data_IF_407713611991
#
_entry.id   IF_407713611991
#
_cell.length_a   1.000
_cell.length_b   1.000
_cell.length_c   1.000
_cell.angle_alpha   90.00
_cell.angle_beta   90.00
_cell.angle_gamma   90.00
#
_symmetry.space_group_name_H-M   'P 1'
#
loop_
_entity.id
_entity.type
_entity.pdbx_description
1 polymer ?
#
# COMPACT_ATOMS: atom_id res chain seq x y z
N UNK A 1 -3.16 2.05 -15.79
CA UNK A 1 -1.87 2.51 -16.11
C UNK A 1 -1.69 3.92 -15.77
N UNK A 2 -0.30 4.53 -15.63
CA UNK A 2 0.40 6.19 -15.34
C UNK A 2 0.67 6.39 -15.98
N UNK A 3 0.68 7.98 -16.73
CA UNK A 3 1.22 8.59 -17.57
C UNK A 3 2.48 9.65 -17.20
N UNK A 4 3.46 9.47 -17.33
CA UNK A 4 4.67 10.55 -17.22
C UNK A 4 4.41 11.32 -17.55
N UNK A 5 5.36 12.62 -17.23
CA UNK A 5 5.22 13.93 -17.58
C UNK A 5 5.57 13.96 -19.14
N UNK A 6 5.78 13.40 -19.89
CA UNK A 6 6.37 13.05 -21.20
C UNK A 6 4.88 12.54 -22.05
N UNK A 7 3.39 12.56 -21.46
CA UNK A 7 2.92 11.23 -21.87
C UNK A 7 2.85 10.38 -21.80
N UNK A 8 3.84 9.17 -21.33
CA UNK A 8 4.47 7.71 -22.26
C UNK A 8 3.52 7.37 -20.80
N UNK A 9 2.84 6.49 -21.79
CA UNK A 9 1.61 5.08 -20.88
C UNK A 9 2.50 3.85 -19.84
N UNK A 10 2.40 3.65 -18.68
CA UNK A 10 2.97 2.93 -17.97
C UNK A 10 1.85 2.04 -18.06
N UNK A 11 1.97 0.59 -18.18
CA UNK A 11 1.05 -0.21 -17.19
C UNK A 11 1.66 -1.11 -16.30
N UNK A 12 0.61 -0.48 -14.99
CA UNK A 12 1.23 -1.70 -13.90
C UNK A 12 0.69 -2.52 -13.48
N UNK A 13 1.30 -3.59 -13.51
CA UNK A 13 0.71 -5.09 -13.68
C UNK A 13 0.59 -5.40 -11.48
N UNK A 14 -0.01 -6.05 -11.30
CA UNK A 14 -0.11 -6.44 -10.12
C UNK A 14 -0.34 -5.03 -8.55
N UNK A 15 -1.05 -3.77 -9.20
CA UNK A 15 -1.02 -2.96 -8.29
C UNK A 15 -1.93 -3.62 -7.31
N UNK A 16 -1.29 -3.25 -5.66
CA UNK A 16 -2.12 -3.52 -4.58
C UNK A 16 -2.14 -1.69 -3.59
N UNK A 17 -3.25 -1.60 -3.09
CA UNK A 17 -3.38 -0.69 -2.45
C UNK A 17 -3.96 -1.17 -1.22
N UNK A 18 -3.40 -0.80 -0.22
CA UNK A 18 -3.56 -0.89 1.25
C UNK A 18 -3.24 0.43 2.16
N UNK A 19 -5.28 0.52 2.85
CA UNK A 19 -5.16 1.45 3.49
C UNK A 19 -5.29 1.23 5.16
N UNK A 20 -4.26 2.24 5.91
CA UNK A 20 -4.63 1.75 6.70
C UNK A 20 -4.96 3.11 7.63
N UNK A 21 -5.40 2.74 9.23
CA UNK A 21 -6.17 4.25 9.84
C UNK A 21 -4.22 5.11 9.84
N UNK A 22 -4.68 5.92 10.44
CA UNK A 22 -3.38 6.99 10.62
C UNK A 22 -3.24 7.02 12.05
N UNK A 23 -3.93 6.97 12.52
CA UNK A 23 -4.10 6.27 14.77
C UNK A 23 -3.81 5.00 14.49
N UNK A 24 -3.43 4.05 13.95
CA UNK A 24 -3.12 2.75 14.31
C UNK A 24 -1.73 3.14 14.61
N UNK A 25 -2.02 2.15 16.11
CA UNK A 25 -0.14 1.78 16.70
C UNK A 25 0.80 0.53 15.60
N UNK A 26 1.78 1.07 16.04
CA UNK A 26 2.64 -0.22 15.49
C UNK A 26 2.31 -1.83 16.28
N UNK A 27 2.26 -2.70 15.24
CA UNK A 27 2.35 -4.21 15.94
C UNK A 27 3.29 -4.10 16.83
N UNK A 28 3.12 -5.28 17.82
CA UNK A 28 4.34 -5.51 18.51
C UNK A 28 4.91 -6.11 17.95
N UNK A 29 6.49 -6.78 18.40
CA UNK A 29 7.63 -7.12 17.34
C UNK A 29 7.13 -8.67 17.16
N UNK A 30 6.28 -9.40 18.82
CA UNK A 30 6.05 -10.82 18.83
C UNK A 30 5.22 -11.03 18.12
N UNK A 31 3.98 -9.87 17.75
CA UNK A 31 2.65 -10.72 16.84
C UNK A 31 2.87 -10.41 15.19
N UNK A 32 4.23 -9.65 14.77
CA UNK A 32 4.82 -9.59 13.54
C UNK A 32 4.85 -10.33 13.15
N UNK A 33 6.28 -11.13 14.18
CA UNK A 33 6.62 -12.33 14.27
C UNK A 33 5.69 -13.56 13.88
N UNK A 34 4.85 -13.69 14.58
CA UNK A 34 3.49 -14.71 15.09
C UNK A 34 3.00 -14.56 13.62
N UNK A 35 2.29 -13.69 12.94
CA UNK A 35 1.88 -13.74 12.03
C UNK A 35 3.00 -13.86 10.57
N UNK A 36 3.74 -13.54 10.37
CA UNK A 36 4.96 -13.91 9.24
C UNK A 36 4.90 -15.54 9.45
N UNK A 37 5.31 -15.83 10.82
CA UNK A 37 5.35 -17.28 10.89
C UNK A 37 4.08 -18.33 10.24
N UNK A 38 2.97 -17.57 10.69
CA UNK A 38 1.66 -18.09 10.50
C UNK A 38 1.25 -18.21 8.95
N UNK A 39 2.07 -17.08 7.87
CA UNK A 39 1.83 -16.87 6.64
C UNK A 39 2.27 -17.87 5.99
N UNK A 40 3.58 -18.32 6.41
CA UNK A 40 4.60 -19.15 5.94
C UNK A 40 3.77 -20.54 5.91
N UNK A 41 3.25 -21.44 7.28
CA UNK A 41 2.77 -22.00 7.62
C UNK A 41 1.55 -22.39 6.84
N UNK A 42 0.27 -21.70 7.16
CA UNK A 42 -0.65 -21.88 6.18
C UNK A 42 -0.46 -22.07 4.57
N UNK A 43 0.89 -22.39 4.06
CA UNK A 43 1.04 -22.47 2.73
C UNK A 43 1.91 -24.03 2.51
N UNK A 44 1.90 -24.52 3.10
CA UNK A 44 2.38 -25.90 3.46
C UNK A 44 2.05 -26.86 3.08
N UNK A 45 2.20 -27.82 2.20
CA UNK A 45 1.28 -28.20 1.02
C UNK A 45 1.06 -27.91 -0.08
N UNK A 46 1.00 -26.68 -0.15
CA UNK A 46 0.51 -26.11 -1.71
C UNK A 46 1.96 -25.83 -2.38
N UNK A 47 2.84 -26.38 -2.36
CA UNK A 47 4.00 -26.12 -2.77
C UNK A 47 4.26 -26.87 -3.78
N UNK A 48 3.85 -27.23 -5.28
CA UNK A 48 3.57 -27.94 -6.05
C UNK A 48 4.79 -28.69 -6.41
N UNK A 49 4.76 -30.01 -6.70
CA UNK A 49 6.55 -30.68 -7.62
C UNK A 49 6.46 -29.78 -8.46
N UNK A 50 7.98 -29.75 -9.28
CA UNK A 50 8.63 -28.64 -10.22
C UNK A 50 7.76 -29.22 -11.50
N UNK A 51 6.77 -28.51 -12.65
CA UNK A 51 6.44 -28.76 -13.57
C UNK A 51 7.63 -28.84 -14.79
N UNK A 52 7.08 -30.01 -15.84
CA UNK A 52 7.76 -29.50 -17.09
C UNK A 52 8.13 -28.28 -17.31
N UNK A 53 7.38 -27.40 -16.93
CA UNK A 53 7.80 -25.59 -17.39
C UNK A 53 8.59 -25.09 -16.23
N UNK A 54 9.11 -26.23 -15.24
CA UNK A 54 9.64 -25.50 -14.21
C UNK A 54 11.03 -25.39 -14.31
N UNK A 55 11.97 -26.12 -15.74
CA UNK A 55 13.01 -26.98 -15.89
C UNK A 55 13.57 -25.95 -16.91
N UNK A 56 14.96 -25.17 -16.69
CA UNK A 56 16.02 -24.61 -17.37
C UNK A 56 16.83 -25.23 -17.77
N UNK A 57 17.27 -25.29 -18.88
CA UNK A 57 18.87 -26.53 -18.99
C UNK A 57 19.50 -25.06 -19.60
N UNK A 58 21.00 -25.16 -18.90
CA UNK A 58 21.82 -23.98 -19.09
C UNK A 58 23.05 -25.36 -19.28
N UNK A 59 23.47 -25.26 -20.47
CA UNK A 59 24.83 -26.11 -21.13
C UNK A 59 24.10 -27.48 -20.89
N UNK A 60 25.15 -28.07 -19.94
CA UNK A 60 25.25 -29.28 -19.21
C UNK A 60 23.78 -29.77 -17.80
N UNK A 61 23.63 -28.93 -17.11
CA UNK A 61 22.66 -28.67 -16.26
C UNK A 61 21.56 -28.28 -16.40
N UNK A 62 20.44 -29.14 -15.71
CA UNK A 62 18.94 -28.94 -15.61
C UNK A 62 19.00 -28.48 -14.48
N UNK A 63 18.40 -27.34 -14.33
CA UNK A 63 17.87 -26.61 -13.18
C UNK A 63 16.49 -26.39 -13.01
N UNK A 64 16.01 -27.56 -11.85
CA UNK A 64 14.02 -26.91 -11.38
C UNK A 64 13.92 -26.00 -10.66
N UNK A 65 12.75 -25.34 -11.05
CA UNK A 65 13.00 -23.83 -10.54
C UNK A 65 11.23 -23.39 -10.49
N UNK A 66 10.78 -23.91 -9.34
CA UNK A 66 9.40 -23.49 -9.01
C UNK A 66 9.33 -22.34 -9.53
N UNK A 67 8.08 -22.47 -10.20
CA UNK A 67 7.38 -21.19 -10.85
C UNK A 67 6.85 -20.45 -9.81
N UNK A 68 6.32 -21.15 -8.87
CA UNK A 68 5.56 -20.31 -7.73
C UNK A 68 6.41 -20.25 -6.03
N UNK A 69 6.06 -19.49 -5.50
CA UNK A 69 6.63 -19.95 -3.78
C UNK A 69 5.83 -19.50 -3.22
N UNK A 70 4.42 -19.85 -3.19
CA UNK A 70 3.34 -20.14 -2.27
C UNK A 70 4.03 -19.45 -0.63
N UNK A 71 4.76 -20.14 0.15
CA UNK A 71 5.01 -19.79 1.22
C UNK A 71 5.79 -17.97 1.39
N UNK A 72 6.92 -17.67 0.27
CA UNK A 72 7.31 -16.25 0.11
C UNK A 72 6.60 -15.17 -0.15
N UNK A 73 5.74 -15.77 -1.53
CA UNK A 73 4.45 -14.99 -2.06
C UNK A 73 3.92 -14.40 -0.78
N UNK A 74 3.08 -15.30 -0.08
CA UNK A 74 1.79 -15.18 1.26
C UNK A 74 2.86 -14.18 2.29
N UNK A 75 3.86 -14.83 3.03
CA UNK A 75 5.26 -14.12 3.71
C UNK A 75 5.24 -13.08 3.00
N UNK A 76 5.68 -12.21 2.01
CA UNK A 76 5.44 -10.94 1.92
C UNK A 76 4.45 -10.61 1.39
N UNK A 77 3.87 -10.52 1.62
CA UNK A 77 2.32 -10.05 1.28
C UNK A 77 1.32 -9.49 2.64
N UNK A 78 2.04 -11.15 3.96
CA UNK A 78 2.16 -10.10 5.33
C UNK A 78 3.10 -9.10 5.49
N UNK A 79 4.06 -9.15 5.63
CA UNK A 79 5.17 -8.34 5.61
C UNK A 79 5.11 -6.99 4.76
N UNK A 80 4.65 -6.74 4.07
CA UNK A 80 4.34 -5.78 3.33
C UNK A 80 2.67 -4.81 4.03
N UNK A 81 2.42 -5.67 4.82
CA UNK A 81 1.06 -5.45 5.76
C UNK A 81 1.72 -4.74 7.40
N UNK A 82 2.37 -5.72 7.56
CA UNK A 82 2.60 -5.48 9.65
C UNK A 82 3.87 -4.97 9.51
N UNK A 83 4.84 -4.84 8.72
CA UNK A 83 6.00 -3.77 9.17
C UNK A 83 5.75 -2.79 8.77
N UNK A 84 6.15 -2.05 10.01
CA UNK A 84 6.16 -0.34 9.88
C UNK A 84 6.84 0.45 8.47
N UNK A 85 7.02 1.23 7.87
CA UNK A 85 7.53 1.53 6.78
C UNK A 85 8.95 2.20 7.50
N UNK A 86 10.42 1.70 6.96
CA UNK A 86 11.89 1.53 7.09
C UNK A 86 11.87 3.00 6.68
N UNK A 87 13.12 3.91 7.25
CA UNK A 87 13.75 5.10 6.89
C UNK A 87 14.36 5.47 5.60
N UNK A 88 14.91 4.23 5.63
CA UNK A 88 15.63 3.73 3.83
C UNK A 88 14.82 3.49 2.86
N UNK A 89 13.19 3.39 3.08
CA UNK A 89 12.90 3.36 1.91
C UNK A 89 12.59 4.27 0.91
N UNK A 90 13.34 4.53 -0.17
CA UNK A 90 13.42 6.12 -1.05
C UNK A 90 11.73 6.24 -1.50
N UNK A 91 11.06 5.05 -0.94
CA UNK A 91 9.62 5.20 -1.42
C UNK A 91 8.34 5.72 -0.36
N UNK A 92 9.16 6.21 0.82
CA UNK A 92 8.69 6.50 1.98
C UNK A 92 8.21 8.28 1.73
N UNK A 93 8.44 9.40 0.71
CA UNK A 93 8.24 10.45 0.07
C UNK A 93 7.14 10.17 0.18
N UNK A 94 5.84 10.72 0.82
CA UNK A 94 4.43 11.03 0.58
C UNK A 94 4.33 11.75 -0.55
N UNK A 95 3.86 11.39 -1.78
CA UNK A 95 3.62 12.12 -3.07
C UNK A 95 2.56 12.99 -3.01
N UNK A 96 1.70 12.93 -2.57
CA UNK A 96 0.59 13.31 -2.51
C UNK A 96 -0.73 13.25 -0.97
N UNK A 97 -1.44 13.99 -0.79
CA UNK A 97 -2.40 14.29 -0.04
C UNK A 97 -3.73 14.06 -0.69
N UNK A 98 -4.84 13.00 -0.88
CA UNK A 98 -5.74 13.61 -1.29
C UNK A 98 -6.98 13.62 0.02
N UNK A 99 -7.74 14.85 -0.13
CA UNK A 99 -8.77 15.21 0.89
C UNK A 99 -10.08 15.14 0.37
N UNK A 100 -10.73 14.60 0.93
CA UNK A 100 -12.05 14.06 -0.01
C UNK A 100 -13.66 14.84 1.40
N UNK A 101 -14.13 15.53 0.67
CA UNK A 101 -15.58 16.48 1.29
C UNK A 101 -16.58 16.01 0.85
N UNK A 102 -17.59 15.58 1.48
CA UNK A 102 -19.15 15.27 0.67
C UNK A 102 -19.71 16.68 0.21
N UNK A 103 -20.12 16.40 -0.56
CA UNK A 103 -21.42 17.61 -1.48
C UNK A 103 -22.06 17.99 -1.19
N UNK A 104 -22.50 16.62 0.00
CA UNK A 104 -23.53 17.44 1.36
C UNK A 104 -23.69 18.17 2.28
N UNK A 105 -22.47 18.59 2.42
CA UNK A 105 -21.29 18.99 2.89
C UNK A 105 -22.17 20.63 3.12
N UNK A 106 -22.18 21.52 4.15
CA UNK A 106 -22.85 22.98 3.91
C UNK A 106 -21.98 23.98 3.67
N UNK A 107 -20.61 23.74 4.05
CA UNK A 107 -19.18 24.48 3.48
C UNK A 107 -18.28 23.14 3.51
N UNK A 108 -18.14 22.90 2.29
CA UNK A 108 -16.64 22.10 1.24
C UNK A 108 -15.72 22.77 1.73
N UNK A 109 -15.65 24.25 1.31
CA UNK A 109 -14.18 24.74 1.07
C UNK A 109 -13.81 25.10 2.56
N UNK A 110 -14.37 25.27 3.33
CA UNK A 110 -13.76 25.53 4.59
C UNK A 110 -13.56 24.34 5.15
N UNK A 111 -14.07 23.30 4.58
CA UNK A 111 -13.63 21.77 5.55
C UNK A 111 -12.45 21.49 4.82
N UNK A 112 -12.04 21.85 3.43
CA UNK A 112 -10.65 21.36 2.70
C UNK A 112 -9.82 22.22 3.45
N UNK A 113 -10.02 23.44 3.63
CA UNK A 113 -8.62 23.86 4.43
C UNK A 113 -8.33 23.80 5.51
N UNK A 114 -9.39 23.38 6.37
CA UNK A 114 -9.14 22.30 7.94
C UNK A 114 -8.42 21.58 7.59
N UNK A 115 -9.23 21.02 6.80
CA UNK A 115 -8.21 19.23 6.35
C UNK A 115 -6.42 20.01 5.94
N UNK A 116 -6.71 20.79 5.31
CA UNK A 116 -5.50 20.64 4.91
C UNK A 116 -4.06 21.70 5.64
N UNK A 117 -4.96 22.18 6.61
CA UNK A 117 -4.05 22.68 7.77
C UNK A 117 -3.65 21.33 8.74
N UNK A 118 -4.74 20.76 8.92
CA UNK A 118 -4.72 19.62 9.82
C UNK A 118 -3.52 18.38 9.50
N UNK A 119 -3.33 18.32 8.17
CA UNK A 119 -2.45 17.85 7.57
C UNK A 119 -0.74 18.83 7.62
N UNK A 120 -0.89 19.86 7.51
CA UNK A 120 0.27 20.59 7.69
C UNK A 120 0.67 20.58 9.16
N UNK A 121 0.04 20.76 9.95
CA UNK A 121 0.35 20.02 12.39
C UNK A 121 0.62 18.82 11.86
N UNK A 122 -0.12 17.68 11.24
CA UNK A 122 0.85 16.67 11.36
C UNK A 122 2.28 16.24 10.67
N UNK A 123 2.24 17.01 9.39
CA UNK A 123 3.87 17.22 8.96
C UNK A 123 5.00 17.45 10.42
N UNK A 124 4.48 18.66 10.73
CA UNK A 124 5.15 19.27 12.29
C UNK A 124 5.77 18.40 13.51
N UNK A 125 4.85 17.36 14.03
CA UNK A 125 4.96 16.47 14.57
C UNK A 125 6.14 15.59 15.11
N UNK A 126 6.21 15.39 13.20
CA UNK A 126 7.85 14.50 13.25
C UNK A 126 9.14 14.83 13.68
N UNK A 127 9.84 14.05 14.24
CA UNK A 127 9.67 12.25 14.67
C UNK A 127 9.26 12.33 15.88
N UNK A 128 8.39 12.92 16.34
CA UNK A 128 7.88 12.71 17.81
C UNK A 128 6.32 12.01 17.73
N UNK A 129 5.60 12.01 16.81
CA UNK A 129 4.52 11.47 16.18
C UNK A 129 4.29 10.56 14.86
N UNK A 130 3.60 9.27 14.56
CA UNK A 130 3.56 9.23 13.35
C UNK A 130 2.13 9.72 12.81
N UNK A 131 2.08 9.65 11.31
CA UNK A 131 3.06 8.77 10.47
C UNK A 131 4.19 9.85 9.81
N UNK A 132 5.48 8.93 9.77
CA UNK A 132 7.03 9.37 9.65
C UNK A 132 7.27 9.87 7.89
N UNK A 133 5.87 9.67 7.08
CA UNK A 133 6.20 9.54 5.46
C UNK A 133 5.85 11.17 5.07
N UNK A 134 4.76 12.41 6.11
CA UNK A 134 4.85 13.38 5.58
C UNK A 134 6.12 14.39 5.12
N UNK A 135 5.95 14.92 4.08
CA UNK A 135 7.41 15.55 3.60
C UNK A 135 6.88 16.94 2.98
N UNK A 136 7.87 18.01 2.74
CA UNK A 136 7.13 19.45 2.30
C UNK A 136 7.58 19.33 1.11
N UNK A 137 6.18 19.86 0.60
CA UNK A 137 6.15 20.24 -1.07
C UNK A 137 5.32 18.64 -1.54
N UNK A 138 4.64 18.09 -0.60
CA UNK A 138 3.14 17.64 -1.47
C UNK A 138 2.46 18.00 -2.06
N UNK A 139 2.11 17.18 -2.93
CA UNK A 139 0.78 17.21 -3.87
C UNK A 139 -0.81 17.34 -3.06
N UNK A 140 -1.60 18.13 -3.22
CA UNK A 140 -2.85 18.79 -2.45
C UNK A 140 -3.63 18.09 -3.96
N UNK A 141 -4.59 17.35 -3.80
CA UNK A 141 -6.00 16.84 -4.22
C UNK A 141 -6.74 17.14 -3.65
N UNK A 142 -8.00 17.57 -4.32
CA UNK A 142 -8.96 18.02 -3.49
C UNK A 142 -10.65 17.44 -4.08
N UNK A 143 -11.26 16.17 -3.21
CA UNK A 143 -12.35 15.60 -4.15
C UNK A 143 -13.27 15.85 -3.83
N UNK A 144 -14.16 16.89 -3.94
CA UNK A 144 -15.68 16.91 -3.64
C UNK A 144 -16.32 15.67 -3.89
N UNK A 145 -17.08 14.84 -2.94
CA UNK A 145 -17.60 13.62 -3.62
C UNK A 145 -19.29 13.84 -3.16
N UNK A 146 -19.93 13.26 -4.03
CA UNK A 146 -21.47 13.24 -4.35
C UNK A 146 -21.48 11.67 -4.18
N UNK A 147 -22.49 11.29 -3.12
CA UNK A 147 -23.09 10.15 -2.47
C UNK A 147 -24.60 10.04 -2.85
N UNK A 148 -24.79 9.60 -3.90
CA UNK A 148 -26.52 9.31 -4.70
C UNK A 148 -26.61 8.26 -3.81
N UNK A 149 -27.45 8.36 -2.02
CA UNK A 149 -27.99 7.52 -1.43
C UNK A 149 -29.49 7.19 -2.13
N UNK A 150 -29.97 8.07 -2.75
CA UNK A 150 -31.28 8.24 -3.49
C UNK A 150 -31.00 7.08 -4.59
N UNK A 151 -30.37 6.01 -4.71
CA UNK A 151 -30.95 5.19 -5.69
C UNK A 151 -32.59 5.08 -5.45
N UNK A 152 -33.17 5.52 -6.88
CA UNK A 152 -34.26 5.79 -7.34
C UNK A 152 -34.98 3.83 -7.13
N UNK A 153 -35.48 3.38 -6.21
CA UNK A 153 -36.15 2.01 -6.79
C UNK A 153 -37.10 2.06 -7.77
N UNK A 154 -36.75 2.08 -9.07
CA UNK A 154 -37.39 2.43 -10.60
C UNK A 154 -37.83 1.08 -10.87
#
# INVERSE_FOLDING_TARGET
>A
HIRDANNGTHSIHNLRISACDMAAQPLQQNVIKKQLNDAVASTYGLTQEPGANDRISIGNYDLQLNSSSPWFENWRDVYFQVLPPSDHEYLNHCLSCIFVVASSNGDPLSTFTSLANQQVTQQQQYPNKLPRWFCQGILHYYVLLHDVVDGEQS
#
